data_IF_403118968228
#
_entry.id   IF_403118968228
#
_cell.length_a   1.000
_cell.length_b   1.000
_cell.length_c   1.000
_cell.angle_alpha   90.00
_cell.angle_beta   90.00
_cell.angle_gamma   90.00
#
_symmetry.space_group_name_H-M   'P 1'
#
loop_
_entity.id
_entity.type
_entity.pdbx_description
1 polymer ?
#
# COMPACT_ATOMS: atom_id res chain seq x y z
N UNK A 1 21.27 -3.67 10.33
CA UNK A 1 20.02 -2.65 9.56
C UNK A 1 18.83 -2.96 9.23
N UNK A 2 18.42 -2.88 10.73
CA UNK A 2 16.90 -2.84 10.21
C UNK A 2 16.33 -3.13 8.88
N UNK A 3 15.33 -3.94 7.78
CA UNK A 3 14.80 -2.76 7.09
C UNK A 3 13.68 -2.49 7.31
N UNK A 4 14.05 -0.42 6.91
CA UNK A 4 12.57 0.27 7.17
C UNK A 4 11.94 0.43 5.68
N UNK A 5 10.88 1.06 5.98
CA UNK A 5 10.40 1.58 5.12
C UNK A 5 11.57 2.62 4.01
N UNK A 6 11.14 2.42 2.47
CA UNK A 6 12.41 3.05 1.73
C UNK A 6 11.91 4.79 1.20
N UNK A 7 10.30 4.63 1.15
CA UNK A 7 9.75 6.00 1.33
C UNK A 7 9.60 6.29 2.46
N UNK A 8 9.47 7.64 2.31
CA UNK A 8 8.83 8.39 3.63
C UNK A 8 7.46 8.96 3.87
N UNK A 9 6.31 8.19 4.98
CA UNK A 9 5.26 8.33 4.96
C UNK A 9 4.63 9.68 4.39
N UNK A 10 5.49 11.12 4.35
CA UNK A 10 5.54 12.59 3.98
C UNK A 10 5.88 12.38 2.36
N UNK A 11 6.66 11.41 1.68
CA UNK A 11 7.07 12.00 0.47
C UNK A 11 6.39 11.28 -0.13
N UNK A 12 4.92 11.29 -0.35
CA UNK A 12 3.75 10.89 -1.14
C UNK A 12 4.03 11.84 -2.59
N UNK A 13 4.93 12.70 -2.34
CA UNK A 13 5.21 13.65 -3.69
C UNK A 13 5.96 13.37 -4.99
N UNK A 14 6.93 12.30 -4.15
CA UNK A 14 8.17 11.59 -4.52
C UNK A 14 7.89 11.17 -5.86
N UNK A 15 6.87 10.75 -6.35
CA UNK A 15 6.39 10.17 -7.36
C UNK A 15 4.99 10.61 -8.09
N UNK A 16 4.90 11.77 -8.77
CA UNK A 16 3.86 12.54 -8.85
C UNK A 16 3.08 11.80 -9.72
N UNK A 17 2.97 10.77 -10.68
CA UNK A 17 2.49 9.79 -11.37
C UNK A 17 1.38 8.93 -10.33
N UNK A 18 2.03 8.43 -9.12
CA UNK A 18 1.29 7.55 -8.02
C UNK A 18 0.76 8.01 -7.50
N UNK A 19 1.15 9.64 -7.00
CA UNK A 19 -0.07 10.78 -6.67
C UNK A 19 -1.20 10.97 -7.24
N UNK A 20 -1.16 11.05 -8.25
CA UNK A 20 -2.04 11.66 -9.09
C UNK A 20 -3.11 10.16 -9.05
N UNK A 21 -2.83 9.00 -9.44
CA UNK A 21 -3.73 8.20 -9.71
C UNK A 21 -3.89 7.78 -8.33
N UNK A 22 -3.56 7.51 -7.24
CA UNK A 22 -3.72 7.44 -5.69
C UNK A 22 -5.16 8.82 -5.34
N UNK A 23 -4.88 9.67 -6.02
CA UNK A 23 -6.26 10.75 -5.97
C UNK A 23 -7.19 10.69 -6.48
N UNK A 24 -6.83 10.22 -8.35
CA UNK A 24 -8.12 10.13 -9.39
C UNK A 24 -8.56 8.80 -9.02
N UNK A 25 -7.96 7.90 -8.62
CA UNK A 25 -8.07 6.08 -8.53
C UNK A 25 -7.77 5.60 -7.55
N UNK A 26 -8.27 6.00 -6.36
CA UNK A 26 -7.43 4.97 -4.89
C UNK A 26 -7.70 3.31 -4.93
N UNK A 27 -9.20 3.24 -5.53
CA UNK A 27 -9.23 2.43 -5.29
C UNK A 27 -8.82 0.78 -6.46
N UNK A 28 -7.63 1.21 -7.30
CA UNK A 28 -7.38 0.53 -8.39
C UNK A 28 -5.43 0.86 -7.46
N UNK A 29 -5.57 1.43 -7.08
CA UNK A 29 -4.42 1.53 -6.18
C UNK A 29 -4.43 0.77 -4.77
N UNK A 30 -5.01 0.95 -4.18
CA UNK A 30 -5.43 0.04 -3.75
C UNK A 30 -5.36 -1.96 -3.60
N UNK A 31 -6.23 -2.08 -4.89
CA UNK A 31 -6.13 -3.29 -5.31
C UNK A 31 -4.62 -4.01 -5.94
N UNK A 32 -3.68 -3.03 -6.52
CA UNK A 32 -2.59 -3.13 -6.78
C UNK A 32 -1.83 -3.20 -5.72
N UNK A 33 -1.89 -2.74 -4.62
CA UNK A 33 -1.18 -2.97 -3.42
C UNK A 33 -1.69 -4.53 -2.76
N UNK A 34 -2.85 -4.43 -2.73
CA UNK A 34 -3.48 -5.90 -2.47
C UNK A 34 -3.38 -6.95 -3.25
N UNK A 35 -3.10 -6.64 -4.39
CA UNK A 35 -2.17 -7.91 -5.46
C UNK A 35 -0.67 -7.92 -5.30
N UNK A 36 0.29 -7.28 -4.80
CA UNK A 36 1.55 -7.49 -4.24
C UNK A 36 1.82 -8.15 -3.08
N UNK A 37 0.67 -8.03 -2.41
CA UNK A 37 0.77 -9.47 -0.95
C UNK A 37 0.24 -10.23 -0.97
N UNK A 38 -0.32 -10.58 -1.95
CA UNK A 38 -1.06 -11.95 -2.70
C UNK A 38 -2.80 -11.70 -1.93
N UNK A 39 -3.15 -11.00 -1.78
CA UNK A 39 -4.62 -10.97 -0.92
C UNK A 39 -6.10 -10.37 -2.57
N UNK A 40 -6.64 -11.31 -1.75
CA UNK A 40 -8.19 -10.85 -2.72
C UNK A 40 -8.67 -9.43 -3.28
N UNK A 41 -8.24 -9.20 -4.48
CA UNK A 41 -8.59 -7.78 -5.02
C UNK A 41 -10.01 -7.24 -4.74
N UNK A 42 -11.20 -8.45 -4.86
CA UNK A 42 -12.77 -8.03 -4.81
C UNK A 42 -12.91 -7.59 -3.50
N UNK A 43 -12.70 -7.82 -2.56
CA UNK A 43 -13.43 -7.75 -1.36
C UNK A 43 -12.14 -6.51 -0.61
N UNK A 44 -11.01 -6.60 -0.95
CA UNK A 44 -10.60 -4.89 -0.55
C UNK A 44 -10.77 -3.77 -1.40
N UNK A 45 -11.28 -4.07 -2.72
CA UNK A 45 -11.72 -2.83 -3.57
C UNK A 45 -13.10 -2.44 -2.64
N UNK A 46 -13.96 -3.44 -2.76
CA UNK A 46 -15.18 -2.72 -2.33
C UNK A 46 -15.33 -2.47 -0.60
N UNK A 47 -14.43 -3.18 0.22
CA UNK A 47 -13.80 -2.82 1.67
C UNK A 47 -13.47 -1.36 1.74
N UNK A 48 -12.36 -0.92 0.43
CA UNK A 48 -11.79 0.02 0.71
C UNK A 48 -12.71 1.66 0.62
N UNK A 49 -13.82 1.36 -0.11
CA UNK A 49 -14.72 2.86 0.04
C UNK A 49 -15.67 2.46 1.10
N UNK A 50 -15.76 1.58 1.75
CA UNK A 50 -16.74 1.51 3.15
C UNK A 50 -16.23 1.88 4.63
N UNK A 51 -14.56 0.95 4.28
CA UNK A 51 -14.17 0.94 5.57
C UNK A 51 -12.42 1.09 5.10
N UNK A 52 -12.03 2.63 4.72
CA UNK A 52 -10.23 2.45 4.05
C UNK A 52 -9.45 1.78 5.25
N UNK A 53 -9.53 2.72 6.68
CA UNK A 53 -8.65 2.83 8.05
C UNK A 53 -8.20 1.08 7.89
N UNK A 54 -9.29 0.29 7.82
CA UNK A 54 -9.17 -1.01 8.39
C UNK A 54 -8.37 -1.85 7.25
N UNK A 55 -9.09 -1.98 6.13
CA UNK A 55 -8.31 -2.46 5.12
C UNK A 55 -7.06 -1.94 4.78
N UNK A 56 -6.57 -0.78 5.11
CA UNK A 56 -5.21 0.10 5.00
C UNK A 56 -4.14 -0.39 5.45
N UNK A 57 -4.59 -0.21 6.94
CA UNK A 57 -3.73 -1.43 8.02
C UNK A 57 -3.69 -2.80 7.45
N UNK A 58 -4.50 -3.20 7.27
CA UNK A 58 -4.10 -4.76 6.80
C UNK A 58 -3.07 -4.93 5.70
N UNK A 59 -3.84 -4.18 4.82
CA UNK A 59 -2.51 -4.06 3.47
C UNK A 59 -1.20 -3.74 3.96
N UNK A 60 -0.95 -2.54 4.66
CA UNK A 60 0.25 -1.81 5.15
C UNK A 60 0.85 -3.20 6.03
N UNK A 61 0.22 -3.57 6.89
CA UNK A 61 0.58 -4.64 7.71
C UNK A 61 1.28 -5.96 6.82
N UNK A 62 0.61 -6.52 6.28
CA UNK A 62 0.99 -7.12 4.78
C UNK A 62 2.28 -6.97 4.63
N UNK A 63 2.34 -5.71 3.80
CA UNK A 63 3.91 -4.70 2.84
C UNK A 63 4.96 -5.35 3.77
N UNK A 64 4.85 -4.76 5.58
CA UNK A 64 6.04 -5.30 6.49
C UNK A 64 6.27 -5.99 6.47
N UNK A 65 5.42 -7.20 6.50
CA UNK A 65 6.17 -8.68 6.67
C UNK A 65 6.33 -9.20 5.35
N UNK A 66 5.78 -8.64 4.02
CA UNK A 66 6.97 -9.09 2.96
C UNK A 66 8.06 -8.79 2.82
N UNK A 67 8.46 -7.42 3.36
CA UNK A 67 9.53 -6.39 3.14
C UNK A 67 10.36 -6.55 4.74
N UNK A 68 9.70 -7.71 5.44
CA UNK A 68 10.36 -8.00 6.77
C UNK A 68 10.82 -6.85 7.54
N UNK A 69 9.67 -5.42 7.74
CA UNK A 69 10.25 -4.31 8.20
C UNK A 69 9.34 -4.63 9.45
N UNK A 70 9.98 -3.86 10.97
CA UNK A 70 9.53 -4.14 11.89
C UNK A 70 8.65 -3.06 12.05
N UNK A 71 7.65 -3.04 12.78
CA UNK A 71 6.67 -2.39 13.22
C UNK A 71 5.08 -3.04 14.15
N UNK A 72 4.37 -2.12 14.46
CA UNK A 72 2.89 -2.80 14.53
C UNK A 72 1.87 -2.40 14.23
N UNK A 73 0.36 -3.43 14.40
CA UNK A 73 -0.48 -2.72 14.18
C UNK A 73 -0.93 -1.15 14.43
N UNK A 74 -0.89 -1.08 15.62
CA UNK A 74 -1.02 0.27 16.02
C UNK A 74 -0.98 1.53 15.38
N UNK A 75 0.76 1.13 15.28
CA UNK A 75 1.35 2.32 14.16
C UNK A 75 0.65 2.33 13.03
N UNK A 76 0.64 1.28 12.31
CA UNK A 76 0.04 1.21 11.00
C UNK A 76 -1.56 1.88 10.55
N UNK A 77 -2.36 1.62 11.80
CA UNK A 77 -3.38 2.60 12.58
C UNK A 77 -3.41 4.07 12.35
N UNK A 78 -2.52 3.93 13.04
CA UNK A 78 -2.36 5.59 13.61
C UNK A 78 -2.01 6.19 11.70
N UNK A 79 -1.34 5.41 10.91
CA UNK A 79 -0.68 6.14 9.97
C UNK A 79 -1.68 6.05 8.56
N UNK A 80 -2.78 5.19 8.88
CA UNK A 80 -3.72 4.99 7.69
C UNK A 80 -5.04 6.08 8.64
N UNK A 81 -5.26 6.41 9.18
CA UNK A 81 -6.28 7.59 10.30
C UNK A 81 -5.48 8.52 9.67
N UNK A 82 -4.26 9.22 10.19
CA UNK A 82 -4.15 10.54 10.31
C UNK A 82 -3.44 10.69 9.01
N UNK A 83 -2.76 10.30 8.06
CA UNK A 83 -2.44 9.96 6.61
C UNK A 83 -2.47 8.79 5.52
N UNK A 84 -4.10 8.56 5.45
CA UNK A 84 -4.73 7.84 4.53
C UNK A 84 -4.40 8.03 2.98
N UNK A 85 -4.32 9.27 2.57
CA UNK A 85 -3.52 9.27 1.07
C UNK A 85 -1.66 8.99 1.53
N UNK A 86 -1.50 9.59 1.75
CA UNK A 86 0.30 9.55 2.09
C UNK A 86 0.52 8.01 2.67
N UNK A 87 -0.35 7.11 3.49
CA UNK A 87 0.13 5.74 3.25
C UNK A 87 -0.58 5.07 2.27
N UNK A 88 -1.39 5.31 1.39
CA UNK A 88 -1.91 4.79 -0.04
C UNK A 88 -0.51 5.21 -0.74
N UNK A 89 -0.09 6.05 -0.88
CA UNK A 89 1.06 6.45 -1.80
C UNK A 89 2.27 5.49 -1.57
N UNK A 90 2.47 5.67 -0.30
CA UNK A 90 3.55 5.19 0.58
C UNK A 90 4.22 3.67 -0.40
N UNK A 91 2.45 3.03 0.01
CA UNK A 91 2.50 1.74 -0.11
C UNK A 91 2.66 1.16 -1.42
N UNK A 92 2.14 1.94 -2.28
CA UNK A 92 2.08 1.83 -3.79
C UNK A 92 3.55 2.01 -4.49
N UNK A 93 4.21 2.58 -3.60
CA UNK A 93 5.72 3.01 -4.54
C UNK A 93 6.61 2.29 -3.65
N UNK A 94 6.35 1.10 -2.71
CA UNK A 94 7.03 0.14 -1.87
C UNK A 94 6.29 -1.27 -3.23
N UNK A 95 5.36 -1.08 -3.33
CA UNK A 95 4.74 -2.50 -3.98
C UNK A 95 5.36 -1.94 -5.42
N UNK A 96 5.47 -0.91 -6.63
CA UNK A 96 5.92 -0.81 -7.45
C UNK A 96 7.60 -1.60 -7.73
N UNK A 97 8.28 -1.12 -6.44
CA UNK A 97 9.96 -1.71 -6.49
C UNK A 97 9.50 -3.29 -6.29
N UNK A 98 8.44 -3.67 -5.59
CA UNK A 98 8.26 -5.46 -5.57
C UNK A 98 7.96 -5.91 -7.01
N UNK A 99 6.87 -5.53 -7.64
CA UNK A 99 6.57 -5.62 -9.20
C UNK A 99 7.55 -5.26 -9.85
N UNK A 100 8.76 -4.25 -10.33
CA UNK A 100 9.64 -4.17 -10.91
C UNK A 100 10.70 -5.30 -11.07
N UNK A 101 10.68 -5.86 -10.40
CA UNK A 101 11.83 -6.84 -9.86
C UNK A 101 11.08 -8.74 -10.88
N UNK A 102 9.82 -8.14 -10.87
CA UNK A 102 9.31 -9.46 -11.97
C UNK A 102 8.03 -8.87 -12.51
N UNK A 103 8.55 -8.96 -13.72
CA UNK A 103 7.64 -8.99 -15.01
C UNK A 103 7.18 -10.14 -15.05
N UNK A 104 5.72 -10.08 -15.29
CA UNK A 104 4.44 -10.91 -15.60
C UNK A 104 4.25 -11.55 -14.94
N UNK A 105 2.83 -11.40 -14.01
CA UNK A 105 2.04 -12.74 -13.49
C UNK A 105 0.78 -11.80 -14.19
N UNK A 106 0.40 -12.81 -15.50
CA UNK A 106 -0.51 -13.01 -15.93
C UNK A 106 -0.98 -14.43 -15.06
N UNK A 107 -2.17 -14.76 -14.30
CA UNK A 107 -2.44 -15.71 -13.33
C UNK A 107 -3.84 -15.25 -14.13
N UNK A 108 -4.45 -15.32 -15.15
CA UNK A 108 -6.48 -16.47 -14.91
C UNK A 108 -7.48 -15.39 -14.87
#
# INVERSE_FOLDING_TARGET
MEPGWRHSIFGCFDDCGICLLSFFCPCYVFAKNSQAVGENCVLCCLCSLCIPCIVGTYVRSRIREVQGIDGSIVNDFCCWFFCSFCALVQEAQEVKQLTVGGSGIERE
#
